data_IF_081523265597
#
_entry.id   IF_081523265597
#
_cell.length_a   1.000
_cell.length_b   1.000
_cell.length_c   1.000
_cell.angle_alpha   90.00
_cell.angle_beta   90.00
_cell.angle_gamma   90.00
#
_symmetry.space_group_name_H-M   'P 1'
#
loop_
_entity.id
_entity.type
_entity.pdbx_description
1 polymer ?
#
# COMPACT_ATOMS: atom_id res chain seq x y z
N UNK A 1 18.27 8.11 5.57
CA UNK A 1 16.75 7.72 5.19
C UNK A 1 16.28 8.72 6.57
N UNK A 2 15.35 9.67 6.12
CA UNK A 2 14.25 10.34 7.06
C UNK A 2 12.88 9.46 6.66
N UNK A 3 12.06 9.83 7.71
CA UNK A 3 10.53 9.55 7.65
C UNK A 3 10.25 10.13 6.31
N UNK A 4 10.22 11.55 5.69
CA UNK A 4 9.81 12.15 4.80
C UNK A 4 10.52 11.33 3.13
N UNK A 5 11.85 10.94 3.55
CA UNK A 5 12.33 10.19 1.76
C UNK A 5 11.86 8.67 2.26
N UNK A 6 11.26 7.73 3.20
CA UNK A 6 10.83 6.80 3.41
C UNK A 6 9.09 6.90 2.55
N UNK A 7 8.46 7.87 3.25
CA UNK A 7 7.13 8.59 2.21
C UNK A 7 7.17 8.84 1.09
N UNK A 8 8.14 9.51 0.19
CA UNK A 8 8.41 9.62 -0.91
C UNK A 8 8.77 8.68 -1.52
N UNK A 9 9.88 7.77 -0.93
CA UNK A 9 10.03 6.41 -1.90
C UNK A 9 8.79 5.03 -1.97
N UNK A 10 7.87 5.20 -1.28
CA UNK A 10 7.03 4.66 -1.32
C UNK A 10 5.77 5.41 -2.32
N UNK A 11 5.52 6.37 -2.27
CA UNK A 11 4.55 6.77 -3.22
C UNK A 11 5.35 6.55 -4.39
N UNK A 12 6.48 7.30 -4.87
CA UNK A 12 7.12 6.57 -6.22
C UNK A 12 7.07 4.99 -7.00
N UNK A 13 7.77 4.45 -5.86
CA UNK A 13 7.36 3.29 -6.34
C UNK A 13 5.92 2.60 -6.19
N UNK A 14 5.09 3.31 -5.77
CA UNK A 14 4.01 2.89 -6.12
C UNK A 14 3.33 3.38 -7.66
N UNK A 15 3.42 4.89 -7.99
CA UNK A 15 2.82 5.49 -9.31
C UNK A 15 3.77 4.63 -10.17
N UNK A 16 5.22 4.47 -10.00
CA UNK A 16 6.20 3.87 -11.18
C UNK A 16 5.98 2.58 -11.57
N UNK A 17 5.65 1.89 -10.85
CA UNK A 17 5.15 0.53 -10.99
C UNK A 17 4.07 -0.17 -12.26
N UNK A 18 4.77 -0.70 -13.03
CA UNK A 18 4.21 -0.67 -14.73
C UNK A 18 3.32 -2.56 -14.59
N UNK A 19 3.59 -3.23 -13.54
CA UNK A 19 2.88 -4.10 -13.27
C UNK A 19 1.57 -4.00 -12.61
N UNK A 20 1.53 -2.98 -11.16
CA UNK A 20 0.52 -2.11 -10.82
C UNK A 20 -0.33 -1.60 -11.87
N UNK A 21 0.39 -0.40 -12.56
CA UNK A 21 -0.78 0.33 -13.25
C UNK A 21 -1.16 -0.59 -14.03
N UNK A 22 -0.45 -1.66 -14.83
CA UNK A 22 -0.99 -2.35 -16.30
C UNK A 22 -2.64 -2.92 -15.96
N UNK A 23 -2.57 -3.55 -14.17
CA UNK A 23 -3.61 -4.79 -13.57
C UNK A 23 -4.44 -3.21 -13.44
N UNK A 24 -4.49 -2.31 -13.02
CA UNK A 24 -5.44 -1.12 -12.64
C UNK A 24 -5.99 -0.81 -14.36
N UNK A 25 -5.68 -0.61 -14.98
CA UNK A 25 -5.92 -0.25 -16.59
C UNK A 25 -6.72 -0.91 -17.42
N UNK A 26 -6.22 -2.34 -16.93
CA UNK A 26 -6.94 -3.74 -17.20
C UNK A 26 -8.68 -3.88 -16.37
N UNK A 27 -8.42 -3.66 -15.41
CA UNK A 27 -9.04 -3.88 -14.39
C UNK A 27 -10.37 -2.40 -14.27
N UNK A 28 -9.81 -1.26 -14.02
CA UNK A 28 -10.78 -0.28 -13.96
C UNK A 28 -10.52 0.89 -15.04
N UNK A 29 -9.70 0.62 -16.18
CA UNK A 29 -9.45 1.70 -17.53
C UNK A 29 -8.08 2.92 -16.85
N UNK A 30 -7.83 3.00 -16.14
CA UNK A 30 -6.93 4.20 -15.48
C UNK A 30 -6.00 3.36 -14.25
N UNK A 31 -4.83 3.96 -14.00
CA UNK A 31 -4.11 3.81 -13.19
C UNK A 31 -4.62 4.13 -12.14
N UNK A 32 -3.63 3.94 -10.87
CA UNK A 32 -4.88 3.92 -9.54
C UNK A 32 -3.95 5.62 -9.02
N UNK A 33 -5.00 6.16 -7.93
CA UNK A 33 -4.72 6.90 -7.45
C UNK A 33 -3.48 7.02 -6.23
N UNK A 34 -3.04 7.76 -5.92
CA UNK A 34 -1.69 7.66 -4.83
C UNK A 34 -1.82 9.00 -4.01
N UNK A 35 -2.65 8.23 -2.29
CA UNK A 35 -2.83 9.54 -1.36
C UNK A 35 -1.51 9.30 -0.75
N UNK A 36 -0.94 10.71 0.29
CA UNK A 36 -0.54 10.80 1.57
C UNK A 36 -1.21 11.50 2.90
N UNK A 37 -1.53 9.60 3.77
CA UNK A 37 -2.79 10.13 4.17
C UNK A 37 -4.26 10.08 3.89
N UNK A 38 -5.07 10.23 4.30
CA UNK A 38 -6.58 10.12 4.26
C UNK A 38 -7.74 11.01 5.11
N UNK A 39 -8.31 12.01 4.26
CA UNK A 39 -8.89 12.83 5.14
C UNK A 39 -9.98 12.15 5.66
N UNK A 40 -10.62 11.52 6.78
CA UNK A 40 -11.88 10.95 7.11
C UNK A 40 -12.89 11.78 7.16
N UNK A 41 -12.78 13.23 7.16
CA UNK A 41 -14.06 14.01 7.03
C UNK A 41 -14.36 14.26 5.30
N UNK A 42 -13.53 14.14 4.80
CA UNK A 42 -13.51 14.04 3.48
C UNK A 42 -13.03 12.89 2.56
N UNK A 43 -14.01 12.06 2.65
CA UNK A 43 -13.32 10.93 1.75
C UNK A 43 -13.39 11.08 0.88
N UNK A 44 -12.50 9.96 0.33
CA UNK A 44 -11.91 10.19 -1.73
C UNK A 44 -13.20 9.83 -2.10
N UNK A 45 -13.49 10.53 -3.24
CA UNK A 45 -14.61 10.39 -4.00
C UNK A 45 -14.91 9.03 -5.36
N UNK A 46 -15.67 8.63 -5.28
CA UNK A 46 -15.62 7.73 -6.08
C UNK A 46 -14.54 7.66 -7.47
N UNK A 47 -14.59 8.38 -8.37
CA UNK A 47 -13.38 8.74 -9.20
C UNK A 47 -12.18 8.68 -8.32
N UNK A 48 -11.81 8.41 -7.78
CA UNK A 48 -10.33 8.42 -7.12
C UNK A 48 -10.08 7.12 -6.92
N UNK A 49 -10.94 6.19 -6.51
CA UNK A 49 -10.69 4.43 -6.80
C UNK A 49 -10.20 3.73 -8.25
N UNK A 50 -9.11 3.30 -8.83
CA UNK A 50 -8.71 2.08 -7.45
C UNK A 50 -7.82 3.82 -6.75
N UNK A 51 -7.60 3.40 -5.78
CA UNK A 51 -6.85 4.27 -4.34
C UNK A 51 -6.16 3.47 -3.75
N UNK A 52 -4.82 3.76 -3.72
CA UNK A 52 -3.54 3.47 -2.79
C UNK A 52 -2.95 4.41 -1.94
N UNK A 53 -3.25 4.61 -0.17
CA UNK A 53 -3.12 5.58 0.41
C UNK A 53 -2.05 5.25 1.41
N UNK A 54 -0.54 5.98 1.22
CA UNK A 54 -0.40 6.00 2.52
C UNK A 54 -0.87 6.44 3.71
N UNK A 55 -1.33 5.13 4.90
CA UNK A 55 -2.00 6.38 5.99
C UNK A 55 -1.52 6.54 7.27
N UNK A 56 -0.34 5.81 7.54
CA UNK A 56 0.51 6.23 8.23
C UNK A 56 2.39 5.54 8.07
N UNK A 57 3.14 6.76 8.67
CA UNK A 57 4.33 5.40 9.04
C UNK A 57 4.91 5.71 10.27
N UNK A 58 5.38 4.67 11.29
CA UNK A 58 5.67 4.65 12.91
C UNK A 58 7.53 4.32 12.16
N UNK A 59 8.38 5.16 13.05
CA UNK A 59 9.45 5.15 12.93
C UNK A 59 9.65 4.27 13.98
N UNK A 60 10.26 2.77 13.60
CA UNK A 60 10.58 2.14 14.92
C UNK A 60 12.03 2.75 15.59
N UNK A 61 12.14 3.15 16.45
CA UNK A 61 13.68 3.50 17.46
C UNK A 61 13.90 2.99 18.78
N UNK A 62 15.53 2.26 18.08
CA UNK A 62 15.85 1.09 19.30
C UNK A 62 17.66 1.69 19.63
N UNK A 63 17.64 2.20 20.94
CA UNK A 63 19.38 2.58 20.96
C UNK A 63 20.33 1.75 20.36
N UNK A 64 20.22 -0.18 20.28
CA UNK A 64 21.39 -1.21 19.90
C UNK A 64 20.42 -1.28 18.39
N UNK A 65 20.27 -1.01 17.98
CA UNK A 65 19.95 -1.37 16.44
C UNK A 65 20.32 -0.94 15.80
N UNK A 66 21.61 -1.36 14.35
CA UNK A 66 22.29 -0.80 13.59
C UNK A 66 21.68 -0.53 12.55
N UNK A 67 20.06 -0.41 12.48
CA UNK A 67 19.00 -0.16 11.49
C UNK A 67 18.11 0.39 12.16
N UNK A 68 17.71 1.23 10.82
CA UNK A 68 16.75 2.29 11.64
C UNK A 68 15.54 1.39 10.65
N UNK A 69 14.13 1.65 11.01
CA UNK A 69 13.35 0.84 10.49
C UNK A 69 11.94 1.42 10.73
N UNK A 70 10.92 1.65 9.63
CA UNK A 70 9.94 2.38 9.72
C UNK A 70 8.82 1.17 8.97
N UNK A 71 7.87 1.53 9.98
CA UNK A 71 6.42 0.31 9.62
C UNK A 71 5.93 1.48 8.99
N UNK A 72 4.93 1.10 7.58
CA UNK A 72 4.52 1.51 6.95
C UNK A 72 3.58 1.06 6.54
N UNK A 73 2.11 1.81 6.96
CA UNK A 73 0.39 1.55 6.26
C UNK A 73 0.22 1.81 5.12
N UNK A 74 -0.40 0.88 4.53
CA UNK A 74 -0.82 1.21 3.39
C UNK A 74 -2.21 0.87 3.98
N UNK A 75 -3.23 1.61 3.14
CA UNK A 75 -4.62 1.27 2.77
C UNK A 75 -4.91 1.19 0.83
N UNK A 76 -5.54 0.38 0.71
CA UNK A 76 -6.19 0.28 -1.30
C UNK A 76 -7.53 0.10 -0.82
N UNK A 77 -8.33 0.41 -2.23
CA UNK A 77 -9.39 0.98 -2.52
C UNK A 77 -10.18 0.41 -3.60
N UNK A 78 -11.12 -0.19 -3.54
CA UNK A 78 -11.86 -0.17 -5.00
C UNK A 78 -13.31 -0.06 -4.86
N UNK A 79 -13.92 0.23 -5.88
CA UNK A 79 -15.85 0.18 -6.18
C UNK A 79 -15.87 -0.25 -7.44
N UNK A 80 -16.88 -1.55 -6.90
CA UNK A 80 -17.10 -2.50 -7.80
C UNK A 80 -18.39 -3.08 -7.01
N UNK A 81 -19.69 -2.87 -7.56
CA UNK A 81 -20.97 -2.89 -7.63
C UNK A 81 -21.44 -4.82 -7.62
N UNK A 82 -20.41 -5.00 -8.41
CA UNK A 82 -20.47 -6.78 -8.93
C UNK A 82 -20.79 -7.97 -7.98
N UNK A 83 -21.95 -8.23 -8.35
CA UNK A 83 -21.95 -10.10 -7.16
C UNK A 83 -22.27 -11.00 -8.55
N UNK A 84 -20.97 -11.96 -8.70
CA UNK A 84 -21.22 -12.86 -9.23
C UNK A 84 -21.42 -14.24 -8.27
N UNK A 85 -22.57 -15.21 -9.04
CA UNK A 85 -22.44 -16.12 -8.61
C UNK A 85 -22.23 -17.63 -8.98
N UNK A 86 -21.77 -18.44 -8.28
CA UNK A 86 -21.13 -19.83 -8.89
C UNK A 86 -21.83 -20.67 -7.99
N UNK A 87 -22.76 -21.81 -8.02
CA UNK A 87 -23.66 -22.99 -6.84
C UNK A 87 -23.57 -21.73 -5.91
N UNK A 88 -23.44 -22.26 -4.75
CA UNK A 88 -23.63 -21.86 -3.43
C UNK A 88 -23.20 -20.89 -3.20
N UNK A 89 -22.00 -20.40 -3.51
CA UNK A 89 -20.94 -19.44 -3.63
C UNK A 89 -21.47 -17.93 -4.19
N UNK A 90 -21.89 -16.95 -3.48
CA UNK A 90 -21.90 -15.24 -3.72
C UNK A 90 -20.47 -14.74 -3.51
N UNK A 91 -19.77 -14.11 -4.82
CA UNK A 91 -18.73 -13.73 -5.02
C UNK A 91 -19.16 -12.17 -5.11
N UNK A 92 -18.59 -10.98 -4.20
CA UNK A 92 -18.17 -9.63 -4.36
C UNK A 92 -16.92 -9.41 -5.21
N UNK A 93 -16.89 -9.37 -6.39
CA UNK A 93 -16.19 -9.18 -7.59
C UNK A 93 -15.17 -8.04 -6.58
N UNK A 94 -15.23 -6.69 -6.38
CA UNK A 94 -14.47 -5.63 -5.65
C UNK A 94 -13.78 -6.12 -4.11
N UNK A 95 -14.51 -7.11 -3.80
CA UNK A 95 -13.69 -7.74 -2.59
C UNK A 95 -12.07 -8.66 -3.22
N UNK A 96 -12.06 -9.07 -4.15
CA UNK A 96 -10.86 -10.05 -4.81
C UNK A 96 -10.23 -8.76 -5.12
N UNK A 97 -10.74 -7.70 -5.61
CA UNK A 97 -10.33 -7.25 -6.47
C UNK A 97 -9.31 -6.60 -5.78
N UNK A 98 -9.72 -5.93 -3.80
CA UNK A 98 -9.23 -4.81 -3.20
C UNK A 98 -8.18 -5.92 -2.68
N UNK A 99 -7.91 -7.39 -2.78
CA UNK A 99 -7.19 -8.34 -1.59
C UNK A 99 -5.65 -8.06 -3.19
N UNK A 100 -6.42 -8.36 -4.56
CA UNK A 100 -5.53 -8.34 -5.44
C UNK A 100 -4.79 -6.64 -5.70
N UNK A 101 -5.18 -6.25 -5.40
CA UNK A 101 -4.87 -5.09 -5.56
C UNK A 101 -3.50 -4.24 -4.05
N UNK A 102 -3.89 -4.79 -2.90
CA UNK A 102 -3.10 -4.78 -1.66
C UNK A 102 -2.13 -5.83 -1.97
N UNK A 103 -1.97 -6.65 -2.70
CA UNK A 103 -0.54 -7.83 -2.99
C UNK A 103 0.23 -6.89 -4.20
N UNK A 104 -0.38 -6.53 -5.33
CA UNK A 104 0.36 -5.61 -6.36
C UNK A 104 0.79 -4.50 -5.71
N UNK A 105 0.37 -3.53 -4.54
CA UNK A 105 0.97 -2.65 -4.20
C UNK A 105 2.31 -2.94 -3.19
N UNK A 106 2.35 -3.71 -2.42
CA UNK A 106 3.28 -4.63 -1.52
C UNK A 106 4.51 -5.63 -2.50
N UNK A 107 3.81 -5.62 -3.78
CA UNK A 107 5.13 -6.48 -4.62
C UNK A 107 5.65 -5.08 -5.32
N UNK A 108 4.98 -3.93 -5.60
CA UNK A 108 5.64 -2.87 -5.97
C UNK A 108 6.93 -2.17 -4.95
N UNK A 109 6.50 -2.31 -3.65
CA UNK A 109 7.61 -1.92 -2.70
C UNK A 109 8.40 -3.20 -2.80
N UNK A 110 8.42 -4.29 -3.08
CA UNK A 110 9.51 -5.38 -3.14
C UNK A 110 10.22 -5.11 -4.36
N UNK A 111 9.73 -4.85 -5.34
CA UNK A 111 10.08 -4.60 -6.69
C UNK A 111 11.18 -3.29 -6.62
N UNK A 112 10.97 -2.40 -5.82
CA UNK A 112 11.42 -0.92 -5.78
C UNK A 112 12.47 -1.11 -4.58
N UNK A 113 12.75 -2.31 -4.07
CA UNK A 113 13.86 -2.80 -2.91
C UNK A 113 13.64 -1.85 -1.59
N UNK A 114 12.59 -1.85 -1.34
CA UNK A 114 12.41 -0.71 0.32
C UNK A 114 11.71 -2.10 1.06
N UNK A 115 11.44 -3.06 0.26
CA UNK A 115 10.63 -4.01 1.91
C UNK A 115 11.55 -5.03 1.32
N UNK A 116 12.01 -6.21 2.69
CA UNK A 116 12.62 -7.14 2.62
C UNK A 116 11.48 -8.20 2.33
N UNK A 117 11.52 -9.66 1.80
CA UNK A 117 10.35 -10.60 1.56
C UNK A 117 10.47 -11.28 2.71
N UNK A 118 11.13 -10.79 3.82
CA UNK A 118 10.62 -11.66 4.94
C UNK A 118 10.03 -11.20 5.77
N UNK A 119 9.40 -9.56 5.31
CA UNK A 119 8.58 -8.91 6.79
C UNK A 119 7.36 -9.37 6.52
N UNK A 120 7.47 -10.06 8.31
CA UNK A 120 5.90 -10.05 8.48
C UNK A 120 5.06 -8.56 8.56
N UNK A 121 3.91 -8.83 7.76
CA UNK A 121 3.19 -7.76 7.35
C UNK A 121 1.28 -8.02 8.31
N UNK A 122 0.85 -7.80 9.06
CA UNK A 122 -0.81 -7.56 9.04
C UNK A 122 -1.44 -7.16 7.91
N UNK A 123 -2.08 -8.36 7.34
CA UNK A 123 -3.19 -7.71 6.45
C UNK A 123 -4.85 -8.08 6.84
N UNK A 124 -5.10 -6.93 6.45
CA UNK A 124 -6.70 -6.77 7.09
C UNK A 124 -7.78 -6.97 5.84
N UNK A 125 -9.08 -6.74 5.59
CA UNK A 125 -10.21 -6.23 4.47
C UNK A 125 -10.93 -5.95 5.28
N UNK A 126 -12.12 -4.92 4.67
CA UNK A 126 -13.10 -4.23 5.37
C UNK A 126 -13.95 -4.00 4.13
N UNK A 127 -15.39 -4.12 4.04
CA UNK A 127 -16.26 -4.37 3.26
C UNK A 127 -17.12 -3.32 3.30
N UNK A 128 -17.52 -2.65 2.67
CA UNK A 128 -18.70 -1.47 2.58
C UNK A 128 -19.44 -0.97 1.23
N UNK A 129 -20.04 -1.95 0.97
CA UNK A 129 -20.53 -2.58 -0.33
C UNK A 129 -21.33 -1.30 -1.01
N UNK A 130 -21.01 -0.51 -2.32
CA UNK A 130 -19.40 -1.64 -3.18
C UNK A 130 -18.40 -0.93 -2.82
N UNK A 131 -18.01 0.02 -1.90
CA UNK A 131 -16.40 0.73 -1.73
C UNK A 131 -15.51 -1.45 -0.68
N UNK A 132 -14.69 -1.53 -1.69
CA UNK A 132 -13.93 -2.47 -0.20
C UNK A 132 -12.51 -2.01 0.00
N UNK A 133 -11.97 -2.02 0.95
CA UNK A 133 -10.86 -1.63 1.68
C UNK A 133 -9.93 -2.78 1.83
N UNK A 134 -8.86 -2.97 1.71
CA UNK A 134 -7.81 -3.77 2.05
C UNK A 134 -6.80 -2.72 2.50
N UNK A 135 -5.80 -3.58 4.00
CA UNK A 135 -5.15 -2.59 4.30
C UNK A 135 -3.65 -3.57 4.60
N UNK A 136 -2.16 -3.44 4.55
CA UNK A 136 -1.22 -4.09 4.64
C UNK A 136 -0.27 -3.57 5.75
N UNK A 137 0.57 -3.91 6.87
CA UNK A 137 1.84 -2.75 6.84
C UNK A 137 3.10 -3.77 6.40
N UNK A 138 4.22 -2.66 5.99
CA UNK A 138 4.98 -3.37 5.55
C UNK A 138 6.50 -2.62 5.90
N UNK A 139 7.56 -3.23 6.62
CA UNK A 139 8.25 -2.94 7.02
C UNK A 139 9.85 -2.36 6.05
N UNK A 140 9.87 -1.25 6.01
CA UNK A 140 11.20 -0.60 5.05
C UNK A 140 12.16 -0.52 6.50
N UNK A 141 13.72 -1.12 6.10
CA UNK A 141 15.02 -0.76 6.41
C UNK A 141 15.71 0.43 6.27
N UNK A 142 16.71 0.61 6.44
CA UNK A 142 17.56 1.38 6.26
C UNK A 142 18.83 1.35 7.41
N UNK A 143 20.18 1.42 6.60
CA UNK A 143 21.57 1.17 7.91
C UNK A 143 21.55 2.67 8.31
N UNK A 144 21.69 2.83 9.40
CA UNK A 144 22.41 4.00 10.25
C UNK A 144 23.35 4.58 9.76
N UNK A 145 23.77 5.57 8.59
CA UNK A 145 24.82 6.08 8.05
C UNK A 145 25.41 7.04 9.26
N UNK A 146 26.67 6.17 9.51
CA UNK A 146 27.88 6.76 10.32
C UNK A 146 28.69 7.88 10.05
N UNK A 147 27.74 8.42 9.30
CA UNK A 147 28.92 10.05 8.84
C UNK A 147 28.75 10.64 9.74
N UNK A 148 29.95 10.81 10.84
CA UNK A 148 30.58 11.24 12.01
C UNK A 148 31.38 10.40 12.30
N UNK A 149 33.00 10.97 11.54
CA UNK A 149 34.47 10.47 12.26
C UNK A 149 35.49 9.85 11.18
N UNK A 150 35.71 11.39 10.74
CA UNK A 150 36.99 11.09 10.22
C UNK A 150 37.34 12.99 10.58
N UNK A 151 38.36 13.29 11.49
CA UNK A 151 39.17 14.58 11.55
C UNK A 151 39.55 15.35 10.60
#
# INVERSE_FOLDING_TARGET
MTTTEVIQAVSNALVGDTTLNSWCTAQFGKAPSVFLGIDENRPPAEEDYPLIAVVGVEQVRGQDRRELEWRVFLGVGVVNDEITQSGSVRTRTGCLQAETLRELAENALYRARLCDTESAGDASGESYHPLYVSYTTVTVRALKSTRRGLP
#
